data_IF_129256026532
#
_entry.id   IF_129256026532
#
_cell.length_a   1.000
_cell.length_b   1.000
_cell.length_c   1.000
_cell.angle_alpha   90.00
_cell.angle_beta   90.00
_cell.angle_gamma   90.00
#
_symmetry.space_group_name_H-M   'P 1'
#
loop_
_entity.id
_entity.type
_entity.pdbx_description
1 polymer ?
#
# COMPACT_ATOMS: atom_id res chain seq x y z
N UNK A 1 4.14 -46.67 -22.93
CA UNK A 1 2.56 -47.06 -22.55
C UNK A 1 2.71 -47.39 -21.09
N UNK A 2 2.22 -46.23 -20.54
CA UNK A 2 1.89 -46.71 -18.64
C UNK A 2 0.85 -47.37 -18.39
N UNK A 3 0.84 -48.63 -18.60
CA UNK A 3 -0.45 -49.16 -18.56
C UNK A 3 -1.28 -49.32 -16.98
N UNK A 4 -0.95 -48.82 -16.19
CA UNK A 4 -1.08 -49.36 -14.60
C UNK A 4 -0.75 -47.90 -13.65
N UNK A 5 -1.03 -46.96 -14.32
CA UNK A 5 -1.40 -45.69 -13.11
C UNK A 5 -2.46 -45.57 -12.66
N UNK A 6 -3.48 -46.13 -11.90
CA UNK A 6 -4.86 -46.07 -11.08
C UNK A 6 -5.04 -44.39 -11.80
N UNK A 7 -5.74 -43.63 -12.22
CA UNK A 7 -5.90 -42.26 -12.29
C UNK A 7 -6.23 -41.52 -11.24
N UNK A 8 -7.47 -42.30 -10.79
CA UNK A 8 -8.35 -41.94 -9.37
C UNK A 8 -6.84 -41.72 -8.67
N UNK A 9 -5.98 -42.81 -8.10
CA UNK A 9 -5.06 -42.57 -7.53
C UNK A 9 -4.30 -41.16 -7.72
N UNK A 10 -4.14 -40.96 -8.59
CA UNK A 10 -2.83 -39.93 -9.46
C UNK A 10 -3.98 -38.46 -8.73
N UNK A 11 -4.84 -38.43 -8.86
CA UNK A 11 -5.98 -37.45 -9.01
C UNK A 11 -6.08 -37.32 -7.35
N UNK A 12 -5.62 -38.01 -6.60
CA UNK A 12 -5.51 -38.08 -5.29
C UNK A 12 -4.31 -37.62 -4.71
N UNK A 13 -2.95 -38.11 -5.34
CA UNK A 13 -2.35 -37.65 -4.69
C UNK A 13 -1.99 -36.35 -5.27
N UNK A 14 -2.33 -35.69 -6.62
CA UNK A 14 -2.38 -34.13 -6.97
C UNK A 14 -2.96 -33.24 -6.41
N UNK A 15 -3.80 -33.81 -5.50
CA UNK A 15 -5.05 -33.10 -5.05
C UNK A 15 -3.82 -32.87 -3.47
N UNK A 16 -3.83 -33.85 -2.61
CA UNK A 16 -3.44 -34.07 -1.79
C UNK A 16 -1.89 -33.08 -1.51
N UNK A 17 -1.42 -32.92 -2.75
CA UNK A 17 0.12 -32.57 -2.74
C UNK A 17 0.07 -30.95 -3.19
N UNK A 18 -1.51 -30.31 -3.65
CA UNK A 18 -1.63 -29.01 -4.11
C UNK A 18 -1.94 -28.72 -2.31
N UNK A 19 -2.63 -29.41 -1.84
CA UNK A 19 -3.55 -28.93 -0.79
C UNK A 19 -2.39 -28.44 0.57
N UNK A 20 -1.51 -29.40 0.68
CA UNK A 20 -0.09 -29.40 1.19
C UNK A 20 0.57 -27.94 0.83
N UNK A 21 0.94 -27.38 -0.29
CA UNK A 21 1.64 -26.33 -0.47
C UNK A 21 0.87 -25.38 -0.87
N UNK A 22 -0.75 -25.41 -0.84
CA UNK A 22 -1.22 -24.47 -0.55
C UNK A 22 -1.67 -24.22 0.98
N UNK A 23 -1.63 -24.96 1.99
CA UNK A 23 -2.25 -24.93 3.37
C UNK A 23 -0.35 -23.95 4.09
N UNK A 24 0.75 -24.75 3.29
CA UNK A 24 1.81 -24.71 4.07
C UNK A 24 2.42 -23.05 4.13
N UNK A 25 1.57 -22.87 2.30
CA UNK A 25 2.05 -21.05 2.11
C UNK A 25 1.02 -20.12 2.68
N UNK A 26 -0.22 -20.94 3.27
CA UNK A 26 -1.41 -20.06 4.06
C UNK A 26 -0.64 -20.08 5.81
N UNK A 27 -0.10 -21.22 5.86
CA UNK A 27 0.62 -20.99 7.18
C UNK A 27 1.64 -20.11 7.86
N UNK A 28 2.56 -19.96 6.94
CA UNK A 28 3.50 -19.03 6.48
C UNK A 28 2.53 -17.38 7.00
N UNK A 29 1.71 -17.24 7.21
CA UNK A 29 1.13 -16.04 7.78
C UNK A 29 0.20 -15.85 8.37
N UNK A 30 0.09 -15.87 10.00
CA UNK A 30 0.39 -14.41 10.44
C UNK A 30 1.35 -13.67 11.19
N UNK A 31 1.90 -14.98 12.22
CA UNK A 31 2.91 -14.99 13.32
C UNK A 31 3.93 -14.58 12.40
N UNK A 32 4.73 -14.90 11.80
CA UNK A 32 5.97 -14.22 10.97
C UNK A 32 5.87 -12.62 10.64
N UNK A 33 4.84 -12.52 10.00
CA UNK A 33 4.46 -11.02 10.08
C UNK A 33 3.85 -9.87 11.11
N UNK A 34 3.30 -11.12 11.89
CA UNK A 34 3.56 -10.15 13.65
C UNK A 34 4.59 -10.03 14.45
N UNK A 35 5.86 -11.06 13.95
CA UNK A 35 7.19 -10.71 14.88
C UNK A 35 8.11 -9.96 14.24
N UNK A 36 7.97 -9.83 12.80
CA UNK A 36 8.25 -9.06 11.85
C UNK A 36 8.63 -7.84 11.93
N UNK A 37 7.22 -6.80 12.39
CA UNK A 37 6.78 -6.22 12.24
C UNK A 37 6.74 -5.02 13.92
N UNK A 38 6.83 -6.33 15.00
CA UNK A 38 7.37 -5.66 16.33
C UNK A 38 8.76 -5.48 16.30
N UNK A 39 9.64 -5.78 15.52
CA UNK A 39 11.41 -5.41 16.12
C UNK A 39 12.01 -4.52 15.36
N UNK A 40 11.01 -3.91 14.24
CA UNK A 40 11.40 -2.17 13.65
C UNK A 40 11.86 -1.24 15.05
N UNK A 41 12.63 -1.10 14.69
CA UNK A 41 13.21 0.47 15.70
C UNK A 41 13.11 1.59 14.98
N UNK A 42 12.40 1.36 13.84
CA UNK A 42 11.88 2.66 12.97
C UNK A 42 10.52 3.04 13.85
N UNK A 43 9.46 2.61 14.42
CA UNK A 43 8.39 2.14 15.53
C UNK A 43 8.73 3.33 16.59
N UNK A 44 9.75 2.87 17.16
CA UNK A 44 10.18 4.32 18.67
C UNK A 44 11.04 5.35 17.68
N UNK A 45 11.44 5.68 16.27
CA UNK A 45 11.90 6.73 16.12
C UNK A 45 10.77 7.80 15.01
N UNK A 46 9.78 6.92 14.78
CA UNK A 46 8.44 7.37 14.26
C UNK A 46 7.57 8.39 15.52
N UNK A 47 7.45 7.61 16.47
CA UNK A 47 6.94 8.57 17.64
C UNK A 47 7.85 9.51 18.43
N UNK A 48 8.77 9.46 18.15
CA UNK A 48 9.70 10.51 19.29
C UNK A 48 9.98 11.49 18.46
N UNK A 49 9.59 11.59 16.59
CA UNK A 49 9.92 12.67 15.84
C UNK A 49 8.60 13.33 15.81
N UNK A 50 7.60 12.92 16.24
CA UNK A 50 6.19 13.55 16.47
C UNK A 50 5.26 13.28 17.58
N UNK A 51 5.65 14.50 18.58
CA UNK A 51 5.40 14.31 20.13
C UNK A 51 3.77 14.80 20.51
N UNK A 52 2.60 14.79 19.06
CA UNK A 52 1.86 14.93 19.00
C UNK A 52 0.68 13.57 18.54
N UNK A 53 1.59 12.68 18.66
CA UNK A 53 1.13 10.88 18.56
C UNK A 53 0.90 10.49 19.61
N UNK A 54 -0.46 10.54 20.81
CA UNK A 54 -0.35 10.15 21.53
C UNK A 54 -0.40 8.42 21.01
N UNK A 55 -0.06 7.04 21.71
CA UNK A 55 -0.15 5.86 21.98
C UNK A 55 -1.76 5.38 22.05
N UNK A 56 -2.66 5.77 22.52
CA UNK A 56 -3.90 5.71 22.66
C UNK A 56 -4.10 5.60 21.20
N UNK A 57 -3.63 6.16 19.94
CA UNK A 57 -4.19 6.04 18.30
C UNK A 57 -3.94 4.66 18.16
N UNK A 58 -3.24 4.05 18.44
CA UNK A 58 -2.23 2.88 17.56
C UNK A 58 -3.12 1.87 17.97
N UNK A 59 -4.14 1.66 18.78
CA UNK A 59 -5.01 0.27 18.72
C UNK A 59 -5.83 0.22 18.05
N UNK A 60 -6.18 0.99 17.16
CA UNK A 60 -7.02 1.04 15.07
C UNK A 60 -6.44 0.86 14.35
N UNK A 61 -5.35 0.70 14.57
CA UNK A 61 -4.25 0.16 13.05
C UNK A 61 -4.84 -1.40 12.21
N UNK A 62 -5.73 -1.80 12.78
CA UNK A 62 -6.27 -3.14 12.02
C UNK A 62 -7.42 -2.61 11.15
N UNK A 63 -7.65 -1.24 10.64
CA UNK A 63 -8.63 -1.08 9.34
C UNK A 63 -8.87 0.52 9.66
N UNK A 64 -8.51 1.32 10.20
CA UNK A 64 -8.57 2.55 10.21
C UNK A 64 -7.52 3.40 8.71
N UNK A 65 -8.46 3.62 7.58
CA UNK A 65 -7.08 4.24 6.76
C UNK A 65 -6.79 5.80 7.26
N UNK A 66 -5.77 5.98 7.43
CA UNK A 66 -5.04 7.20 7.86
C UNK A 66 -5.30 8.11 7.07
N UNK A 67 -5.96 9.03 7.31
CA UNK A 67 -6.26 10.12 6.49
C UNK A 67 -5.14 10.80 6.37
N UNK A 68 -4.82 11.18 5.35
CA UNK A 68 -3.61 11.94 5.17
C UNK A 68 -4.78 13.70 4.46
N UNK A 69 -3.96 14.45 5.71
CA UNK A 69 -4.45 15.94 5.40
C UNK A 69 -3.46 16.48 4.79
N UNK A 70 -4.17 16.48 3.64
CA UNK A 70 -3.04 17.56 2.69
C UNK A 70 -3.22 19.28 2.55
N UNK A 71 -2.26 20.16 2.72
CA UNK A 71 -1.90 21.43 3.21
C UNK A 71 -1.18 21.90 1.60
N UNK A 72 -1.89 23.29 1.18
CA UNK A 72 -1.27 24.31 0.36
C UNK A 72 0.13 24.42 0.31
N UNK A 73 0.77 24.52 -0.52
CA UNK A 73 2.61 24.57 -0.76
C UNK A 73 3.16 23.08 -0.22
N UNK A 74 2.53 22.10 0.22
CA UNK A 74 2.83 20.47 0.38
C UNK A 74 3.61 19.99 -1.10
N UNK A 75 4.41 19.42 -1.13
CA UNK A 75 4.72 18.19 -1.96
C UNK A 75 3.81 16.61 -2.70
N UNK A 76 3.55 16.60 -3.39
CA UNK A 76 2.67 15.41 -3.49
C UNK A 76 3.11 14.85 -5.17
N UNK A 77 2.51 13.22 -5.24
CA UNK A 77 2.85 12.98 -6.45
C UNK A 77 0.97 12.32 -6.78
N UNK A 78 1.02 12.78 -7.88
CA UNK A 78 -0.21 12.35 -9.06
C UNK A 78 -0.19 10.71 -9.47
N UNK A 79 -1.29 10.37 -9.49
CA UNK A 79 -1.77 8.78 -10.47
C UNK A 79 -1.06 9.27 -11.73
N UNK A 80 -0.37 8.23 -12.35
CA UNK A 80 -0.38 7.96 -13.31
C UNK A 80 -1.21 7.07 -14.13
N UNK A 81 -2.07 8.03 -15.08
CA UNK A 81 -3.06 8.19 -15.79
C UNK A 81 -2.42 7.35 -17.22
N UNK A 82 -1.45 7.62 -17.68
CA UNK A 82 -1.06 7.61 -18.96
C UNK A 82 0.36 6.15 -18.84
N UNK A 83 -0.30 5.42 -17.71
CA UNK A 83 0.93 4.53 -17.72
C UNK A 83 0.08 3.07 -18.77
N UNK A 84 1.41 2.90 -20.27
CA UNK A 84 0.96 1.64 -20.93
C UNK A 84 1.89 0.45 -20.28
N UNK A 85 2.92 0.94 -19.37
CA UNK A 85 3.72 -0.63 -18.98
C UNK A 85 3.44 -0.92 -17.95
N UNK A 86 3.92 -2.09 -17.47
CA UNK A 86 3.89 -2.63 -16.16
C UNK A 86 4.98 -1.76 -15.24
N UNK A 87 6.04 -1.57 -16.12
CA UNK A 87 7.34 -1.30 -15.62
C UNK A 87 7.67 0.51 -15.48
N UNK A 88 6.35 1.17 -16.04
CA UNK A 88 5.88 2.55 -15.59
C UNK A 88 5.67 2.44 -14.00
N UNK A 89 6.25 3.72 -13.91
CA UNK A 89 5.54 4.17 -12.14
C UNK A 89 3.98 4.14 -11.98
N UNK A 90 3.66 4.39 -10.72
CA UNK A 90 2.50 4.17 -10.62
C UNK A 90 1.80 5.29 -10.10
N UNK A 91 2.57 6.45 -9.66
CA UNK A 91 2.58 7.82 -9.64
C UNK A 91 3.98 8.64 -10.01
N UNK A 92 3.14 9.57 -10.58
CA UNK A 92 4.55 10.99 -11.71
C UNK A 92 4.36 12.00 -10.78
N UNK A 93 5.83 12.97 -11.25
CA UNK A 93 6.28 14.05 -10.32
C UNK A 93 6.47 14.21 -9.23
N UNK A 94 7.19 15.26 -8.12
CA UNK A 94 7.07 15.94 -7.43
C UNK A 94 6.28 17.27 -7.33
N UNK A 95 4.82 17.60 -7.14
CA UNK A 95 3.92 18.33 -7.87
C UNK A 95 3.99 19.06 -6.54
N UNK A 96 3.69 20.62 -6.59
CA UNK A 96 3.30 21.43 -5.39
C UNK A 96 2.02 21.50 -5.39
N UNK A 97 1.02 21.30 -4.34
CA UNK A 97 -0.52 21.88 -3.81
C UNK A 97 -0.82 23.30 -3.91
N UNK A 98 -1.08 23.58 -4.86
CA UNK A 98 -1.48 24.93 -4.91
C UNK A 98 -2.98 24.96 -3.81
N UNK A 99 -3.82 24.36 -4.07
CA UNK A 99 -5.20 24.38 -3.48
C UNK A 99 -5.69 23.12 -2.74
N UNK A 100 -6.58 23.02 -2.11
CA UNK A 100 -7.42 22.02 -1.35
C UNK A 100 -9.12 22.50 -1.15
N UNK A 101 -9.67 21.85 -2.09
CA UNK A 101 -11.50 21.77 -1.89
C UNK A 101 -11.96 22.33 -0.72
N UNK A 102 -12.70 22.69 -0.61
CA UNK A 102 -13.71 22.83 0.68
C UNK A 102 -14.20 21.82 1.65
N UNK A 103 -14.40 20.83 -0.07
CA UNK A 103 -15.07 18.94 0.65
C UNK A 103 -13.63 18.30 0.46
N UNK A 104 -12.35 18.80 0.97
CA UNK A 104 -11.27 17.94 0.74
C UNK A 104 -11.53 16.52 -0.15
N UNK A 105 -11.71 16.54 -1.44
CA UNK A 105 -12.29 15.41 -2.03
C UNK A 105 -11.02 15.50 -3.15
N UNK A 106 -10.79 17.36 -3.43
CA UNK A 106 -10.04 17.23 -4.38
C UNK A 106 -8.87 18.30 -4.06
N UNK A 107 -7.75 18.26 -4.94
CA UNK A 107 -6.69 18.70 -4.87
C UNK A 107 -6.34 19.58 -6.14
N UNK A 108 -5.63 20.82 -6.05
CA UNK A 108 -5.10 21.43 -7.74
C UNK A 108 -3.50 21.36 -7.32
N UNK A 109 -3.34 21.06 -8.74
CA UNK A 109 -1.95 20.54 -8.58
C UNK A 109 -1.50 21.37 -10.06
N UNK A 110 -0.03 22.50 -9.42
CA UNK A 110 0.99 22.49 -10.64
C UNK A 110 1.35 21.68 -11.85
N UNK A 111 0.83 21.32 -12.71
CA UNK A 111 1.79 20.59 -13.81
C UNK A 111 2.35 21.10 -15.24
N UNK A 112 3.08 20.99 -15.22
CA UNK A 112 3.63 22.20 -16.24
C UNK A 112 3.41 23.41 -16.74
N UNK A 113 3.08 23.93 -15.53
CA UNK A 113 2.75 25.86 -15.94
C UNK A 113 1.04 25.43 -15.51
N UNK A 114 0.46 24.79 -15.95
CA UNK A 114 -1.39 24.43 -15.57
C UNK A 114 -1.42 24.15 -14.16
N UNK A 115 -3.07 24.54 -13.91
CA UNK A 115 -3.23 24.32 -12.59
C UNK A 115 -4.57 23.10 -13.32
N UNK A 116 -4.29 21.67 -12.73
CA UNK A 116 -5.06 20.59 -12.20
C UNK A 116 -5.54 20.36 -11.11
N UNK A 117 -7.14 19.97 -11.31
CA UNK A 117 -7.65 19.68 -10.20
C UNK A 117 -7.67 18.11 -10.36
N UNK A 118 -7.37 17.34 -9.44
CA UNK A 118 -7.41 15.44 -9.53
C UNK A 118 -7.70 14.87 -7.71
N UNK A 119 -8.59 14.22 -7.61
CA UNK A 119 -9.50 13.85 -6.57
C UNK A 119 -8.30 13.31 -5.62
N UNK A 120 -8.28 13.32 -4.21
CA UNK A 120 -7.45 13.03 -3.51
C UNK A 120 -7.04 11.42 -3.73
N UNK A 121 -7.98 10.86 -3.72
CA UNK A 121 -7.70 9.50 -4.06
C UNK A 121 -6.45 8.91 -5.13
N UNK A 122 -5.97 9.76 -6.08
CA UNK A 122 -5.36 9.84 -6.88
C UNK A 122 -4.16 10.30 -6.30
N UNK A 123 -3.53 11.18 -5.33
CA UNK A 123 -2.48 11.77 -4.75
C UNK A 123 -2.20 11.06 -3.88
N UNK A 124 -0.55 11.00 -3.72
CA UNK A 124 0.59 10.45 -2.34
C UNK A 124 0.94 11.20 -2.00
N UNK A 125 1.14 11.75 -0.59
CA UNK A 125 1.86 12.43 -0.16
C UNK A 125 3.35 12.64 -0.57
N UNK A 126 4.50 13.54 -0.40
CA UNK A 126 5.60 13.16 -0.92
C UNK A 126 6.40 13.18 0.28
N UNK A 127 6.87 12.59 1.20
CA UNK A 127 7.60 12.55 2.06
C UNK A 127 9.05 12.50 2.11
N UNK A 128 9.40 13.62 2.36
CA UNK A 128 11.17 13.55 2.09
C UNK A 128 11.34 12.98 3.48
N UNK A 129 12.05 11.70 3.43
CA UNK A 129 12.94 11.36 4.59
C UNK A 129 14.12 11.65 5.11
#
# INVERSE_FOLDING_TARGET
MYKKWDISQLKIIIENRINQVVNMALKQTPEAYLNGFLKSSDKEKYINDNPNVSLTNLSELNGKKIHFDYIPEQEAHVKNFIRLSKLDPFYCGQLKILEVSNDRNNICLEIEGKHEWHNVKNIKPYLRG
#
